data_IF_195785588254
#
_entry.id   IF_195785588254
#
_cell.length_a   1.000
_cell.length_b   1.000
_cell.length_c   1.000
_cell.angle_alpha   90.00
_cell.angle_beta   90.00
_cell.angle_gamma   90.00
#
_symmetry.space_group_name_H-M   'P 1'
#
loop_
_entity.id
_entity.type
_entity.pdbx_description
1 polymer ?
#
# COMPACT_ATOMS: atom_id res chain seq x y z
N UNK A 1 32.80 17.96 11.04
CA UNK A 1 31.70 18.94 10.40
C UNK A 1 30.45 18.33 9.64
N UNK A 2 29.10 17.84 10.60
CA UNK A 2 27.96 17.39 10.06
C UNK A 2 27.05 18.07 9.31
N UNK A 3 27.53 18.02 7.71
CA UNK A 3 26.59 18.44 7.01
C UNK A 3 25.37 17.96 6.73
N UNK A 4 24.34 18.30 7.24
CA UNK A 4 22.68 17.80 6.82
C UNK A 4 22.75 17.53 5.32
N UNK A 5 22.54 16.18 5.15
CA UNK A 5 22.65 15.50 3.98
C UNK A 5 21.21 16.02 3.29
N UNK A 6 21.10 16.52 1.80
CA UNK A 6 20.32 17.29 1.08
C UNK A 6 19.31 16.12 0.87
N UNK A 7 17.74 16.64 1.17
CA UNK A 7 16.26 15.96 0.54
C UNK A 7 16.83 14.92 -0.39
N UNK A 8 16.98 15.87 -1.28
CA UNK A 8 17.58 15.03 -3.16
C UNK A 8 18.95 15.85 -3.78
N UNK A 9 19.80 15.27 -4.44
CA UNK A 9 20.64 16.11 -5.17
C UNK A 9 19.54 16.54 -6.42
N UNK A 10 20.31 17.61 -6.76
CA UNK A 10 19.97 18.63 -7.92
C UNK A 10 19.31 17.45 -9.24
N UNK A 11 20.50 16.46 -9.02
CA UNK A 11 20.28 16.08 -10.30
C UNK A 11 19.34 14.59 -10.39
N UNK A 12 18.51 14.32 -9.20
CA UNK A 12 17.75 13.22 -9.10
C UNK A 12 16.27 14.09 -8.58
N UNK A 13 16.06 15.46 -8.74
CA UNK A 13 15.08 16.36 -8.50
C UNK A 13 13.87 16.08 -9.60
N UNK A 14 13.97 16.18 -10.53
CA UNK A 14 13.03 15.49 -12.03
C UNK A 14 12.80 14.46 -11.74
N UNK A 15 13.48 13.19 -11.04
CA UNK A 15 13.40 12.09 -10.85
C UNK A 15 11.97 11.74 -9.87
N UNK A 16 12.70 12.83 -8.76
CA UNK A 16 11.68 12.76 -7.63
C UNK A 16 10.02 12.85 -8.09
N UNK A 17 9.90 13.96 -8.53
CA UNK A 17 9.06 14.81 -8.87
C UNK A 17 7.83 13.99 -9.67
N UNK A 18 8.62 13.49 -10.96
CA UNK A 18 8.13 12.05 -11.78
C UNK A 18 7.36 11.20 -10.80
N UNK A 19 8.39 10.29 -9.98
CA UNK A 19 7.74 9.37 -8.97
C UNK A 19 6.88 9.87 -8.22
N UNK A 20 6.66 10.98 -7.53
CA UNK A 20 5.73 11.23 -6.79
C UNK A 20 4.34 11.49 -7.28
N UNK A 21 4.47 12.36 -8.62
CA UNK A 21 2.93 12.23 -9.68
C UNK A 21 2.72 10.23 -9.78
N UNK A 22 3.87 10.18 -10.21
CA UNK A 22 3.52 8.41 -10.69
C UNK A 22 2.61 7.63 -9.54
N UNK A 23 3.19 7.99 -8.18
CA UNK A 23 2.39 7.77 -6.71
C UNK A 23 1.24 8.54 -6.62
N UNK A 24 0.88 9.60 -7.23
CA UNK A 24 -0.33 10.50 -7.03
C UNK A 24 -1.55 9.39 -7.85
N UNK A 25 -0.87 9.63 -9.20
CA UNK A 25 -2.06 8.70 -9.57
C UNK A 25 -2.47 7.06 -10.14
N UNK A 26 -1.21 7.09 -9.29
CA UNK A 26 -1.04 5.21 -9.18
C UNK A 26 -3.02 5.11 -7.92
N UNK A 27 -2.43 6.09 -6.72
CA UNK A 27 -3.52 6.30 -5.51
C UNK A 27 -4.74 6.90 -6.43
N UNK A 28 -4.72 7.75 -7.26
CA UNK A 28 -6.57 8.06 -7.90
C UNK A 28 -6.83 6.49 -8.55
N UNK A 29 -5.49 5.53 -9.39
CA UNK A 29 -6.18 4.33 -10.30
C UNK A 29 -6.95 3.70 -9.54
N UNK A 30 -6.05 3.23 -7.88
CA UNK A 30 -6.47 2.40 -6.73
C UNK A 30 -7.75 2.34 -6.59
N UNK A 31 -7.82 3.88 -6.35
CA UNK A 31 -9.39 4.20 -5.23
C UNK A 31 -10.54 4.23 -6.18
N UNK A 32 -10.47 4.79 -7.24
CA UNK A 32 -11.49 4.60 -8.52
C UNK A 32 -11.39 3.07 -9.41
N UNK A 33 -10.79 2.34 -9.11
CA UNK A 33 -10.94 0.85 -9.67
C UNK A 33 -11.72 0.33 -8.59
N UNK A 34 -11.37 0.54 -7.50
CA UNK A 34 -12.48 0.11 -6.19
C UNK A 34 -13.68 0.54 -6.19
N UNK A 35 -13.89 1.51 -6.38
CA UNK A 35 -15.27 2.50 -6.49
C UNK A 35 -16.19 1.72 -7.83
N UNK A 36 -15.32 1.71 -8.53
CA UNK A 36 -15.57 1.00 -10.23
C UNK A 36 -15.95 -0.27 -10.06
N UNK A 37 -15.41 -1.38 -8.77
CA UNK A 37 -15.74 -2.67 -8.68
C UNK A 37 -16.76 -3.06 -8.23
N UNK A 38 -17.13 -2.42 -7.06
CA UNK A 38 -18.16 -2.20 -6.16
C UNK A 38 -19.68 -1.91 -7.09
N UNK A 39 -19.65 -0.44 -7.97
CA UNK A 39 -20.53 -0.03 -8.37
C UNK A 39 -20.46 -2.31 -9.55
N UNK A 40 -19.93 -2.10 -10.21
CA UNK A 40 -19.92 -3.75 -10.78
C UNK A 40 -21.15 -4.62 -10.14
N UNK A 41 -20.34 -4.56 -9.16
CA UNK A 41 -20.78 -6.03 -8.17
C UNK A 41 -22.34 -5.57 -7.95
N UNK A 42 -22.81 -4.48 -7.72
CA UNK A 42 -24.80 -3.94 -7.93
C UNK A 42 -25.15 -4.06 -9.37
N UNK A 43 -24.27 -3.44 -10.06
CA UNK A 43 -25.43 -3.83 -11.58
C UNK A 43 -24.92 -5.28 -11.66
N UNK A 44 -23.81 -6.43 -11.80
CA UNK A 44 -23.89 -7.44 -11.90
C UNK A 44 -24.79 -8.72 -11.35
N UNK A 45 -25.86 -7.66 -9.66
CA UNK A 45 -25.92 -8.59 -8.58
C UNK A 45 -25.14 -9.64 -7.97
N UNK A 46 -24.17 -8.93 -7.46
CA UNK A 46 -23.00 -10.84 -7.37
C UNK A 46 -23.34 -10.91 -5.96
N UNK A 47 -23.74 -12.04 -6.53
CA UNK A 47 -23.58 -12.92 -4.66
C UNK A 47 -22.88 -12.66 -3.92
N UNK A 48 -22.43 -12.46 -2.68
CA UNK A 48 -21.02 -12.40 -1.45
C UNK A 48 -20.39 -13.43 -1.60
N UNK A 49 -21.14 -14.72 -2.21
CA UNK A 49 -19.99 -15.54 -2.84
C UNK A 49 -19.55 -15.44 -3.59
N UNK A 50 -19.83 -15.03 -4.96
CA UNK A 50 -19.15 -14.57 -6.16
C UNK A 50 -17.73 -13.02 -5.82
N UNK A 51 -18.22 -12.29 -4.83
CA UNK A 51 -17.65 -10.93 -4.37
C UNK A 51 -16.24 -11.70 -3.70
N UNK A 52 -16.37 -12.66 -2.87
CA UNK A 52 -14.90 -13.39 -2.31
C UNK A 52 -14.10 -13.50 -3.52
N UNK A 53 -14.84 -14.49 -4.83
CA UNK A 53 -13.60 -14.67 -6.01
C UNK A 53 -13.11 -12.94 -6.38
N UNK A 54 -13.54 -12.39 -6.53
CA UNK A 54 -12.75 -10.94 -6.81
C UNK A 54 -11.82 -10.41 -6.00
N UNK A 55 -12.24 -11.03 -4.57
CA UNK A 55 -10.90 -10.57 -3.73
C UNK A 55 -9.85 -11.89 -3.55
N UNK A 56 -10.41 -13.13 -3.88
CA UNK A 56 -9.29 -14.03 -4.11
C UNK A 56 -8.37 -13.56 -5.54
N UNK A 57 -9.18 -12.57 -6.37
CA UNK A 57 -8.08 -12.65 -7.79
C UNK A 57 -7.26 -11.30 -7.24
N UNK A 58 -7.70 -10.31 -6.67
CA UNK A 58 -6.69 -9.12 -6.24
C UNK A 58 -5.92 -9.91 -5.23
N UNK A 59 -6.28 -10.36 -4.54
CA UNK A 59 -5.04 -10.55 -3.61
C UNK A 59 -4.04 -11.61 -4.40
N UNK A 60 -4.39 -12.50 -4.71
CA UNK A 60 -4.19 -13.95 -5.27
C UNK A 60 -3.33 -13.03 -6.29
N UNK A 61 -3.29 -12.45 -6.99
CA UNK A 61 -2.46 -11.62 -7.61
C UNK A 61 -1.21 -11.03 -7.54
N UNK A 62 -1.37 -10.50 -6.23
CA UNK A 62 -0.08 -10.33 -5.43
C UNK A 62 0.56 -10.78 -4.71
N UNK A 63 0.02 -12.47 -4.28
CA UNK A 63 0.77 -13.44 -3.87
C UNK A 63 1.06 -14.41 -5.11
N UNK A 64 0.80 -14.21 -6.30
CA UNK A 64 1.92 -14.60 -7.66
C UNK A 64 2.51 -13.93 -8.11
N UNK A 65 2.24 -12.81 -8.09
CA UNK A 65 3.43 -11.51 -9.03
C UNK A 65 4.15 -10.57 -8.32
N UNK A 66 4.55 -10.83 -6.88
CA UNK A 66 5.66 -10.16 -5.78
C UNK A 66 6.60 -10.90 -6.25
N UNK A 67 7.10 -12.73 -6.21
CA UNK A 67 8.07 -12.71 -7.24
C UNK A 67 8.68 -12.72 -7.67
N UNK A 68 7.55 -13.09 -9.10
CA UNK A 68 7.99 -12.63 -10.40
C UNK A 68 8.87 -11.30 -10.73
N UNK A 69 7.82 -10.39 -9.99
CA UNK A 69 8.40 -9.10 -9.73
C UNK A 69 9.81 -7.90 -9.90
N UNK A 70 10.07 -8.91 -8.07
CA UNK A 70 11.39 -8.43 -7.68
C UNK A 70 12.43 -9.25 -8.52
N UNK A 71 11.91 -10.59 -9.57
CA UNK A 71 13.21 -11.41 -9.86
C UNK A 71 13.23 -10.27 -10.92
N UNK A 72 12.14 -10.20 -12.33
CA UNK A 72 12.30 -9.43 -13.04
C UNK A 72 13.13 -7.78 -12.78
N UNK A 73 12.53 -7.13 -11.76
CA UNK A 73 13.69 -6.33 -11.40
C UNK A 73 14.78 -6.39 -11.14
N UNK A 74 15.07 -7.16 -10.40
CA UNK A 74 16.62 -7.67 -10.18
C UNK A 74 17.46 -7.75 -11.63
N UNK A 75 17.03 -8.54 -12.75
CA UNK A 75 17.58 -8.85 -13.78
C UNK A 75 17.60 -7.81 -15.14
N UNK A 76 16.33 -6.38 -14.68
CA UNK A 76 16.82 -5.59 -15.51
C UNK A 76 16.73 -4.35 -15.27
N UNK A 77 16.27 -4.59 -14.10
CA UNK A 77 16.63 -3.02 -13.02
C UNK A 77 15.17 -2.32 -13.08
N UNK A 78 15.06 -1.35 -12.10
CA UNK A 78 13.85 -0.72 -11.43
C UNK A 78 13.10 -0.26 -12.84
N UNK A 79 13.42 0.29 -13.44
CA UNK A 79 12.91 1.34 -14.32
C UNK A 79 12.25 0.20 -15.30
N UNK A 80 12.98 -1.04 -15.85
CA UNK A 80 11.91 -1.97 -16.62
C UNK A 80 11.02 -2.71 -16.02
N UNK A 81 11.19 -2.87 -14.67
CA UNK A 81 10.04 -3.25 -13.60
C UNK A 81 8.85 -2.45 -13.11
N UNK A 82 9.29 -1.11 -13.25
CA UNK A 82 8.12 0.47 -13.58
C UNK A 82 7.12 -0.03 -14.28
N UNK A 83 7.84 0.06 -15.59
CA UNK A 83 7.10 -0.11 -17.16
C UNK A 83 6.67 -1.31 -17.71
N UNK A 84 7.10 -2.71 -16.51
CA UNK A 84 6.05 -3.86 -16.71
C UNK A 84 4.88 -3.87 -15.63
N UNK A 85 4.92 -3.07 -15.00
CA UNK A 85 3.75 -2.68 -13.93
C UNK A 85 2.83 -1.92 -14.76
N UNK A 86 3.03 -1.05 -15.28
CA UNK A 86 2.40 -0.03 -15.86
C UNK A 86 1.30 -0.52 -16.99
N UNK A 87 2.16 -1.16 -17.95
CA UNK A 87 1.64 -1.86 -18.59
C UNK A 87 0.38 -3.08 -18.48
N UNK A 88 0.85 -4.35 -17.78
CA UNK A 88 0.01 -4.68 -16.87
C UNK A 88 -1.39 -4.22 -16.51
N UNK A 89 -0.97 -3.17 -15.81
CA UNK A 89 -2.19 -2.39 -15.36
C UNK A 89 -2.96 -1.62 -16.75
N UNK A 90 -1.97 -1.50 -17.93
CA UNK A 90 -2.80 -0.84 -18.94
C UNK A 90 -3.85 -1.83 -19.44
N UNK A 91 -3.01 -2.94 -19.58
CA UNK A 91 -3.53 -4.08 -20.67
C UNK A 91 -5.16 -4.86 -19.58
N UNK A 92 -5.05 -4.82 -18.39
CA UNK A 92 -5.82 -5.11 -17.41
C UNK A 92 -7.27 -4.42 -17.50
N UNK A 93 -6.94 -2.98 -17.31
CA UNK A 93 -7.93 -1.90 -17.53
C UNK A 93 -8.67 -1.92 -19.33
N UNK A 94 -7.64 -2.41 -20.20
CA UNK A 94 -8.13 -2.56 -21.40
C UNK A 94 -9.32 -3.99 -21.70
N UNK A 95 -9.15 -4.62 -20.52
CA UNK A 95 -9.48 -5.80 -20.81
C UNK A 95 -10.61 -6.02 -20.06
N UNK A 96 -10.97 -4.96 -19.83
CA UNK A 96 -12.39 -4.31 -18.58
C UNK A 96 -13.90 -4.33 -19.67
N UNK A 97 -13.35 -3.59 -21.12
CA UNK A 97 -14.18 -3.46 -21.99
C UNK A 97 -14.65 -4.72 -22.90
N UNK A 98 -13.85 -5.92 -23.13
CA UNK A 98 -14.26 -7.02 -23.65
C UNK A 98 -15.25 -7.41 -22.75
N UNK A 99 -14.86 -7.82 -21.48
CA UNK A 99 -15.66 -8.22 -20.16
C UNK A 99 -16.58 -7.91 -20.28
N UNK A 100 -16.45 -6.41 -20.13
CA UNK A 100 -18.10 -5.44 -20.33
C UNK A 100 -18.92 -5.72 -21.37
N UNK A 101 -18.74 -5.68 -22.17
CA UNK A 101 -19.23 -6.45 -24.09
C UNK A 101 -20.08 -7.98 -24.02
N UNK A 102 -18.98 -8.59 -23.12
CA UNK A 102 -19.46 -9.88 -22.67
C UNK A 102 -20.16 -10.62 -21.71
N UNK A 103 -20.65 -9.35 -20.96
CA UNK A 103 -21.50 -9.74 -19.95
C UNK A 103 -20.61 -10.99 -18.67
N UNK A 104 -19.71 -11.28 -19.18
CA UNK A 104 -19.20 -12.21 -18.37
C UNK A 104 -18.21 -12.30 -16.83
N UNK A 105 -18.85 -12.59 -16.12
CA UNK A 105 -18.04 -12.52 -14.33
C UNK A 105 -16.56 -13.34 -14.54
N UNK A 106 -16.32 -14.01 -15.63
CA UNK A 106 -15.23 -15.04 -15.69
C UNK A 106 -14.13 -14.41 -16.02
N UNK A 107 -14.61 -13.81 -17.07
CA UNK A 107 -13.88 -12.36 -17.77
C UNK A 107 -13.02 -11.43 -17.09
N UNK A 108 -14.34 -10.71 -16.30
CA UNK A 108 -14.21 -9.42 -15.32
C UNK A 108 -13.03 -10.05 -14.17
N UNK A 109 -13.58 -11.41 -13.55
CA UNK A 109 -12.63 -11.72 -12.90
C UNK A 109 -10.54 -11.78 -13.40
N UNK A 110 -10.43 -12.29 -14.39
CA UNK A 110 -9.31 -12.48 -15.53
C UNK A 110 -8.76 -10.55 -15.11
N UNK A 111 -9.69 -9.92 -15.77
CA UNK A 111 -9.57 -8.27 -16.48
C UNK A 111 -8.94 -8.10 -14.65
N UNK A 112 -9.76 -8.12 -13.63
CA UNK A 112 -9.36 -7.95 -12.21
C UNK A 112 -7.85 -8.38 -12.07
N UNK A 113 -7.80 -9.91 -12.09
CA UNK A 113 -6.49 -10.71 -11.72
C UNK A 113 -5.08 -9.90 -12.28
N UNK A 114 -5.17 -9.50 -14.10
CA UNK A 114 -4.06 -9.23 -14.57
C UNK A 114 -3.88 -7.64 -13.89
N UNK A 115 -5.03 -6.96 -13.98
CA UNK A 115 -4.82 -5.03 -13.36
C UNK A 115 -4.23 -5.64 -12.04
N UNK A 116 -4.63 -5.99 -11.13
CA UNK A 116 -3.74 -6.57 -9.70
C UNK A 116 -2.74 -7.07 -9.79
N UNK A 117 -2.10 -8.20 -11.01
CA UNK A 117 -0.52 -7.98 -11.50
C UNK A 117 0.22 -7.01 -11.79
N UNK A 118 -0.38 -5.99 -11.92
CA UNK A 118 0.06 -4.89 -12.51
C UNK A 118 0.18 -3.86 -11.26
N UNK A 119 -0.69 -3.89 -10.16
CA UNK A 119 -0.56 -3.11 -9.20
C UNK A 119 0.38 -3.88 -8.44
N UNK A 120 0.33 -4.49 -8.14
CA UNK A 120 1.37 -5.62 -7.26
C UNK A 120 3.02 -5.52 -7.64
N UNK A 121 3.06 -5.49 -8.99
CA UNK A 121 4.71 -5.06 -9.76
C UNK A 121 4.96 -3.90 -9.94
N UNK A 122 4.39 -2.42 -9.57
CA UNK A 122 4.14 -1.13 -9.32
C UNK A 122 4.72 -1.38 -7.21
N UNK A 123 3.82 -1.92 -6.62
CA UNK A 123 3.82 -1.72 -5.35
C UNK A 123 5.66 -2.01 -5.35
N UNK A 124 5.67 -3.40 -5.52
CA UNK A 124 7.21 -3.92 -5.42
C UNK A 124 8.16 -3.07 -5.90
N UNK A 125 8.27 -2.71 -6.98
CA UNK A 125 9.38 -1.53 -7.56
C UNK A 125 9.32 -0.18 -7.36
N UNK A 126 8.07 0.43 -6.87
CA UNK A 126 8.16 1.84 -6.91
C UNK A 126 8.70 2.15 -5.51
N UNK A 127 8.60 1.44 -4.32
CA UNK A 127 9.13 1.93 -3.12
C UNK A 127 10.54 1.57 -3.28
N UNK A 128 11.15 0.80 -3.08
CA UNK A 128 12.63 0.14 -3.56
C UNK A 128 13.28 1.48 -4.76
N UNK A 129 12.53 1.59 -5.56
CA UNK A 129 13.25 2.86 -6.48
C UNK A 129 12.99 4.05 -5.63
N UNK A 130 11.69 4.61 -4.79
CA UNK A 130 11.86 5.76 -4.16
C UNK A 130 13.07 5.73 -3.30
N UNK A 131 13.50 4.66 -2.44
CA UNK A 131 14.61 4.80 -1.67
C UNK A 131 15.53 4.70 -2.38
N UNK A 132 15.90 4.27 -3.34
CA UNK A 132 17.28 4.17 -4.86
C UNK A 132 17.36 6.06 -4.69
N UNK A 133 16.46 6.68 -5.08
CA UNK A 133 16.90 8.34 -5.59
C UNK A 133 17.55 9.03 -4.63
N UNK A 134 18.99 8.85 -3.86
CA UNK A 134 19.08 9.04 -2.94
C UNK A 134 20.08 8.59 -1.69
N UNK A 135 20.91 9.74 -1.00
CA UNK A 135 21.07 9.31 0.46
C UNK A 135 20.56 8.04 1.31
N UNK A 136 21.27 7.12 1.42
CA UNK A 136 20.36 5.90 2.59
C UNK A 136 19.46 6.52 3.75
N UNK A 137 19.88 7.55 4.31
CA UNK A 137 19.81 7.87 5.54
C UNK A 137 18.04 9.20 5.20
N UNK A 138 17.87 9.57 3.51
CA UNK A 138 16.92 10.20 3.50
C UNK A 138 15.57 9.30 2.97
N UNK A 139 16.09 7.97 2.79
CA UNK A 139 14.91 7.04 2.46
C UNK A 139 13.34 7.05 2.41
N UNK A 140 13.79 6.73 4.01
CA UNK A 140 12.39 6.70 4.66
C UNK A 140 11.91 8.33 4.36
N UNK A 141 12.25 9.01 4.44
CA UNK A 141 11.22 10.75 4.17
C UNK A 141 11.41 10.98 2.52
N UNK A 142 11.69 10.29 1.81
CA UNK A 142 11.51 10.46 0.40
C UNK A 142 10.06 8.90 0.13
N UNK A 143 10.24 7.72 0.63
CA UNK A 143 8.98 7.26 0.75
C UNK A 143 7.86 7.52 1.09
N UNK A 144 7.80 8.14 2.00
CA UNK A 144 6.75 9.05 3.12
C UNK A 144 5.86 10.01 1.96
N UNK A 145 6.89 10.85 1.72
CA UNK A 145 6.65 12.12 0.91
C UNK A 145 5.71 11.43 -0.27
N UNK A 146 6.00 10.73 -1.09
CA UNK A 146 5.98 10.17 -2.07
C UNK A 146 4.43 9.04 -1.78
N UNK A 147 4.46 8.59 -0.31
CA UNK A 147 3.42 8.47 -0.16
C UNK A 147 1.95 8.94 0.26
N UNK A 148 2.27 9.99 0.48
CA UNK A 148 1.82 10.89 0.88
C UNK A 148 0.61 11.83 0.01
N UNK A 149 1.28 11.79 -1.54
CA UNK A 149 0.77 12.10 -2.24
C UNK A 149 -0.07 10.84 -3.23
N UNK A 150 0.33 9.59 -2.76
CA UNK A 150 -0.37 8.46 -2.91
C UNK A 150 -2.29 8.71 -2.18
N UNK A 151 -1.79 8.62 -1.40
CA UNK A 151 -3.09 8.88 -0.04
C UNK A 151 -3.88 10.26 -0.49
N UNK A 152 -3.55 11.58 -1.16
CA UNK A 152 -4.26 12.28 -2.14
C UNK A 152 -4.91 11.67 -3.02
N UNK A 153 -4.22 11.24 -4.04
CA UNK A 153 -4.72 10.46 -4.79
C UNK A 153 -5.89 9.81 -4.45
N UNK A 154 -5.90 8.97 -3.62
CA UNK A 154 -6.40 7.79 -2.95
C UNK A 154 -8.40 9.14 -2.66
N UNK A 155 -7.53 10.07 -2.34
CA UNK A 155 -9.08 10.68 -2.09
C UNK A 155 -9.97 11.57 -3.13
N UNK A 156 -9.01 11.73 -4.24
CA UNK A 156 -9.18 12.46 -5.53
C UNK A 156 -9.80 11.63 -6.50
N UNK A 157 -9.31 10.15 -6.67
CA UNK A 157 -10.02 8.73 -7.50
C UNK A 157 -11.50 8.88 -7.27
N UNK A 158 -12.30 8.89 -5.83
CA UNK A 158 -13.58 8.70 -5.64
C UNK A 158 -14.41 9.53 -5.88
N UNK A 159 -13.84 11.07 -5.85
CA UNK A 159 -14.73 12.07 -6.58
C UNK A 159 -14.71 11.94 -7.99
N UNK A 160 -13.58 12.05 -8.28
CA UNK A 160 -13.53 11.69 -10.07
C UNK A 160 -14.72 11.11 -10.40
N UNK A 161 -14.37 9.52 -9.76
CA UNK A 161 -15.41 8.18 -10.02
C UNK A 161 -16.59 8.45 -9.79
N UNK A 162 -17.14 9.13 -9.00
CA UNK A 162 -18.53 9.06 -8.77
C UNK A 162 -19.50 10.14 -9.81
N UNK A 163 -18.65 11.34 -9.89
CA UNK A 163 -18.64 12.43 -10.82
C UNK A 163 -18.85 11.62 -12.39
N UNK A 164 -18.21 10.75 -12.26
CA UNK A 164 -18.32 10.21 -13.81
C UNK A 164 -19.08 9.57 -14.01
N UNK A 165 -19.28 8.83 -13.29
CA UNK A 165 -20.55 7.72 -12.70
C UNK A 165 -21.98 8.17 -13.10
N UNK A 166 -22.32 9.47 -11.83
CA UNK A 166 -23.36 10.30 -11.42
C UNK A 166 -23.92 11.23 -13.00
N UNK A 167 -23.01 11.57 -13.50
CA UNK A 167 -23.16 11.76 -15.30
C UNK A 167 -23.52 10.79 -15.64
N UNK A 168 -23.12 9.59 -15.94
CA UNK A 168 -23.91 8.72 -16.71
C UNK A 168 -25.62 8.55 -16.58
N UNK A 169 -25.51 8.25 -15.33
CA UNK A 169 -26.86 7.93 -14.83
C UNK A 169 -27.86 9.35 -15.00
N UNK A 170 -27.27 10.23 -15.40
CA UNK A 170 -28.56 11.46 -15.82
C UNK A 170 -28.72 11.05 -17.57
N UNK A 171 -28.15 10.57 -18.12
CA UNK A 171 -27.79 10.42 -19.60
C UNK A 171 -28.65 9.74 -20.05
N UNK A 172 -29.41 8.41 -18.80
CA UNK A 172 -30.20 7.51 -19.46
C UNK A 172 -29.25 6.32 -20.85
N UNK A 173 -27.68 6.54 -20.67
CA UNK A 173 -26.59 5.61 -21.27
C UNK A 173 -26.83 4.37 -20.36
N UNK A 174 -26.75 3.61 -20.63
CA UNK A 174 -26.41 1.68 -20.05
C UNK A 174 -26.10 1.55 -19.12
N UNK A 175 -26.13 1.64 -18.22
CA UNK A 175 -24.87 1.81 -17.10
C UNK A 175 -23.27 1.36 -16.86
N UNK A 176 -23.25 0.04 -17.80
CA UNK A 176 -22.40 -0.66 -18.13
C UNK A 176 -21.13 0.37 -19.28
N UNK A 177 -22.01 0.96 -19.97
CA UNK A 177 -20.74 1.80 -20.97
C UNK A 177 -20.42 2.63 -20.59
N UNK A 178 -21.04 3.66 -19.44
CA UNK A 178 -20.21 3.89 -18.51
C UNK A 178 -19.22 3.91 -18.11
N UNK A 179 -19.05 2.67 -17.18
CA UNK A 179 -17.83 2.33 -16.47
C UNK A 179 -16.72 1.80 -17.74
N UNK A 180 -17.22 1.00 -18.53
CA UNK A 180 -16.26 1.27 -19.87
C UNK A 180 -15.54 2.05 -20.20
N UNK A 181 -16.44 3.05 -20.09
CA UNK A 181 -15.47 4.51 -20.61
C UNK A 181 -14.88 5.01 -20.01
N UNK A 182 -14.96 4.69 -18.22
CA UNK A 182 -14.23 5.59 -17.43
C UNK A 182 -12.99 4.15 -17.34
N UNK A 183 -12.95 2.94 -17.32
CA UNK A 183 -11.84 2.14 -17.98
C UNK A 183 -10.92 2.53 -18.72
N UNK A 184 -11.62 2.65 -20.51
CA UNK A 184 -10.90 3.29 -20.87
C UNK A 184 -10.22 4.00 -20.89
N UNK A 185 -10.64 5.47 -19.66
CA UNK A 185 -9.96 7.05 -19.77
C UNK A 185 -8.51 6.27 -18.88
N UNK A 186 -8.67 5.45 -17.98
CA UNK A 186 -7.72 5.08 -16.83
C UNK A 186 -6.54 4.50 -17.29
N UNK A 187 -7.10 3.15 -18.02
CA UNK A 187 -6.18 2.32 -19.23
C UNK A 187 -5.82 3.27 -20.45
N UNK A 188 -5.92 4.63 -20.79
CA UNK A 188 -5.48 5.24 -21.56
C UNK A 188 -4.58 6.30 -21.10
N UNK A 189 -4.72 7.36 -20.13
CA UNK A 189 -3.93 7.43 -19.41
C UNK A 189 -2.89 6.77 -18.41
N UNK A 190 -2.74 5.64 -18.39
CA UNK A 190 -1.57 5.14 -17.57
C UNK A 190 -1.07 4.22 -18.54
N UNK A 191 -1.48 4.01 -19.75
CA UNK A 191 -0.50 3.67 -21.14
C UNK A 191 0.19 5.15 -21.14
N UNK A 192 -0.52 5.80 -21.69
CA UNK A 192 0.40 7.61 -21.64
C UNK A 192 1.38 7.84 -20.93
N UNK A 193 1.24 7.38 -19.37
CA UNK A 193 2.28 7.72 -18.71
C UNK A 193 3.79 6.72 -18.87
N UNK A 194 3.07 5.42 -19.09
CA UNK A 194 4.38 4.47 -19.50
C UNK A 194 5.15 4.52 -20.52
N UNK A 195 3.92 5.21 -21.75
CA UNK A 195 5.23 5.74 -23.05
C UNK A 195 5.94 6.91 -22.66
N UNK A 196 5.37 8.07 -21.81
CA UNK A 196 6.17 9.35 -21.53
C UNK A 196 7.60 8.75 -20.30
N UNK A 197 7.30 7.54 -19.89
CA UNK A 197 8.17 6.90 -18.68
C UNK A 197 9.10 5.98 -19.61
N UNK A 198 9.02 5.82 -20.11
CA UNK A 198 9.90 4.90 -21.45
C UNK A 198 10.93 6.02 -22.19
N UNK A 199 10.45 7.02 -22.44
CA UNK A 199 11.29 8.29 -22.62
C UNK A 199 12.28 8.97 -21.52
N UNK A 200 12.07 8.37 -20.69
CA UNK A 200 12.78 8.84 -19.40
C UNK A 200 14.19 8.25 -19.14
N UNK A 201 15.22 8.97 -18.97
CA UNK A 201 16.33 8.25 -18.76
C UNK A 201 16.58 8.27 -17.39
N UNK A 202 16.39 6.75 -16.58
CA UNK A 202 16.88 6.78 -15.49
C UNK A 202 18.17 6.74 -15.39
N UNK A 203 18.84 7.34 -14.55
CA UNK A 203 20.47 7.01 -14.29
C UNK A 203 20.83 5.38 -13.89
N UNK A 204 21.42 4.71 -14.18
CA UNK A 204 21.87 3.90 -13.53
C UNK A 204 21.88 4.12 -11.41
N UNK A 205 20.86 3.61 -11.28
CA UNK A 205 20.92 3.68 -9.78
C UNK A 205 21.83 2.70 -8.97
N UNK A 206 22.46 2.88 -9.05
CA UNK A 206 23.03 2.20 -7.42
C UNK A 206 22.11 1.60 -6.67
N UNK A 207 21.67 0.91 -6.10
CA UNK A 207 20.58 0.56 -4.84
C UNK A 207 21.09 1.10 -3.68
N UNK A 208 20.51 1.77 -3.01
CA UNK A 208 21.87 2.22 -1.94
C UNK A 208 21.39 1.49 -0.66
N UNK A 209 20.81 0.49 -1.30
CA UNK A 209 20.88 -0.67 0.03
C UNK A 209 22.10 -2.01 -0.25
N UNK A 210 22.76 -1.67 -1.66
CA UNK A 210 24.10 -2.16 -2.02
C UNK A 210 25.29 -1.29 -1.20
N UNK A 211 25.45 -1.75 -0.08
CA UNK A 211 26.61 -0.86 0.28
C UNK A 211 27.89 -0.66 -0.54
N UNK A 212 28.05 0.18 -0.96
CA UNK A 212 29.15 0.53 -1.90
C UNK A 212 30.01 0.30 -1.10
N UNK A 213 30.62 -0.81 -1.81
CA UNK A 213 32.11 -1.19 -0.81
C UNK A 213 33.19 -0.97 -0.75
N UNK A 214 33.07 0.65 -0.95
CA UNK A 214 33.94 1.72 -1.14
C UNK A 214 34.64 2.72 -0.23
N UNK A 215 34.05 2.32 1.32
CA UNK A 215 34.31 3.51 2.52
C UNK A 215 34.26 2.96 4.22
N UNK A 216 34.64 1.47 4.15
CA UNK A 216 35.14 0.84 5.00
C UNK A 216 35.91 -0.14 4.90
N UNK A 217 37.04 0.03 3.93
CA UNK A 217 38.47 -0.80 3.82
C UNK A 217 38.92 -0.92 5.52
N UNK A 218 38.72 -1.38 5.96
CA UNK A 218 39.33 -2.02 7.50
C UNK A 218 39.26 -3.08 8.25
N UNK A 219 40.05 -4.41 7.32
CA UNK A 219 39.20 -5.73 8.21
C UNK A 219 38.42 -6.65 7.59
N UNK A 220 39.50 -7.59 6.85
CA UNK A 220 38.50 -8.72 5.90
C UNK A 220 37.73 -9.75 6.10
N UNK A 221 36.64 -10.04 5.34
CA UNK A 221 36.22 -11.21 5.15
C UNK A 221 34.92 -10.92 4.00
N UNK A 222 35.44 -11.84 2.99
CA UNK A 222 34.47 -11.65 2.06
C UNK A 222 32.77 -12.15 2.46
N UNK A 223 32.06 -11.57 2.04
CA UNK A 223 30.54 -11.67 2.38
C UNK A 223 30.07 -12.54 1.77
N UNK A 224 30.08 -13.69 2.04
CA UNK A 224 29.16 -14.66 1.52
C UNK A 224 27.45 -14.46 1.60
N UNK A 225 26.96 -14.35 0.76
CA UNK A 225 25.31 -14.17 1.15
C UNK A 225 24.50 -14.77 1.88
N UNK A 226 24.55 -14.72 2.95
CA UNK A 226 23.61 -15.71 4.13
C UNK A 226 22.05 -15.10 2.88
N UNK A 227 21.50 -16.62 2.94
CA UNK A 227 20.09 -16.99 2.48
C UNK A 227 19.24 -15.95 3.23
N UNK A 228 18.61 -15.30 2.23
CA UNK A 228 17.44 -14.00 3.06
C UNK A 228 16.78 -14.51 3.74
N UNK A 229 16.32 -15.97 3.81
CA UNK A 229 15.20 -16.22 5.00
C UNK A 229 16.34 -16.79 6.16
N UNK A 230 17.30 -16.48 6.33
CA UNK A 230 18.35 -16.79 7.26
C UNK A 230 18.03 -15.52 8.73
N UNK A 231 17.97 -14.19 8.12
CA UNK A 231 18.07 -12.72 8.07
C UNK A 231 16.71 -12.67 9.31
N UNK A 232 16.75 -12.66 10.31
CA UNK A 232 15.63 -12.97 11.43
C UNK A 232 14.99 -11.47 11.55
N UNK A 233 15.48 -10.51 11.05
CA UNK A 233 14.98 -8.86 11.05
C UNK A 233 13.44 -8.86 9.74
N UNK A 234 14.18 -9.78 8.67
CA UNK A 234 13.45 -9.52 7.32
C UNK A 234 12.37 -10.59 6.96
N UNK A 235 12.42 -11.63 7.65
CA UNK A 235 11.42 -12.38 8.23
C UNK A 235 10.25 -11.99 9.40
N UNK A 236 10.73 -11.22 10.17
CA UNK A 236 9.80 -10.37 11.24
C UNK A 236 9.20 -8.91 10.29
N UNK A 237 9.96 -8.34 9.75
CA UNK A 237 9.10 -7.30 8.85
C UNK A 237 8.43 -7.74 7.63
N UNK A 238 8.11 -9.02 7.24
CA UNK A 238 7.35 -9.52 6.63
C UNK A 238 6.14 -10.16 7.18
N UNK A 239 6.21 -10.67 8.45
CA UNK A 239 5.24 -10.99 9.18
C UNK A 239 4.58 -10.11 9.53
N UNK A 240 5.07 -8.97 10.10
CA UNK A 240 4.49 -7.67 10.92
C UNK A 240 4.08 -6.91 9.15
N UNK A 241 4.54 -6.64 8.14
CA UNK A 241 4.17 -6.47 6.88
C UNK A 241 2.18 -6.90 6.68
N UNK A 242 2.19 -8.44 6.87
CA UNK A 242 1.37 -9.62 6.52
C UNK A 242 0.10 -8.88 7.47
N UNK A 243 0.39 -8.81 9.27
CA UNK A 243 -0.30 -8.13 9.88
C UNK A 243 -1.03 -6.37 9.99
N UNK A 244 -0.12 -5.88 9.54
CA UNK A 244 -0.40 -4.50 9.38
C UNK A 244 -1.60 -4.56 7.97
N UNK A 245 -1.43 -4.59 7.05
CA UNK A 245 -2.02 -4.90 5.92
C UNK A 245 -3.16 -5.62 6.25
N UNK A 246 -3.36 -6.38 6.94
CA UNK A 246 -4.18 -7.27 7.54
C UNK A 246 -5.27 -6.46 8.31
N UNK A 247 -4.79 -5.67 9.68
CA UNK A 247 -5.20 -4.62 10.11
C UNK A 247 -5.75 -3.64 9.54
N UNK A 248 -5.12 -3.13 8.63
CA UNK A 248 -5.87 -2.14 7.87
C UNK A 248 -7.08 -2.48 6.85
N UNK A 249 -6.65 -3.40 6.35
CA UNK A 249 -8.36 -4.30 5.40
C UNK A 249 -9.08 -4.43 6.61
N UNK A 250 -9.05 -4.81 7.69
CA UNK A 250 -10.04 -5.08 8.57
C UNK A 250 -10.83 -3.59 8.96
N UNK A 251 -9.84 -2.78 9.32
CA UNK A 251 -10.49 -1.52 9.92
C UNK A 251 -11.26 -0.81 9.03
N UNK A 252 -10.95 -0.54 7.61
CA UNK A 252 -11.63 0.09 6.72
C UNK A 252 -12.76 -0.72 6.27
N UNK A 253 -12.74 -2.30 6.13
CA UNK A 253 -14.41 -2.66 5.66
C UNK A 253 -15.11 -2.81 6.81
N UNK A 254 -15.11 -2.30 8.20
CA UNK A 254 -15.65 -2.14 8.99
C UNK A 254 -15.84 -1.09 9.14
N UNK A 255 -15.41 0.15 9.22
CA UNK A 255 -15.33 1.96 9.58
C UNK A 255 -16.87 1.99 9.05
N UNK A 256 -17.41 1.95 7.79
CA UNK A 256 -18.59 2.31 7.45
C UNK A 256 -19.33 1.32 8.26
N UNK A 257 -19.65 -0.12 8.68
CA UNK A 257 -20.54 -0.25 9.27
C UNK A 257 -20.83 -0.35 10.67
N UNK A 258 -19.30 0.06 11.49
CA UNK A 258 -19.67 0.36 12.49
C UNK A 258 -20.11 2.23 12.86
N UNK A 259 -20.08 2.55 12.18
CA UNK A 259 -20.90 3.84 11.74
C UNK A 259 -22.42 4.09 11.65
N UNK A 260 -22.81 3.33 10.97
CA UNK A 260 -24.09 2.72 10.93
C UNK A 260 -24.66 2.08 12.09
N UNK A 261 -23.97 0.87 12.07
CA UNK A 261 -24.80 -0.23 13.04
C UNK A 261 -24.89 0.31 14.47
N UNK A 262 -23.68 1.10 15.14
CA UNK A 262 -23.24 1.60 16.28
C UNK A 262 -23.45 3.38 16.38
N UNK A 263 -23.73 4.17 15.79
CA UNK A 263 -23.60 5.13 15.73
C UNK A 263 -24.99 5.58 15.41
N UNK A 264 -25.83 4.71 14.82
CA UNK A 264 -26.56 5.18 13.77
C UNK A 264 -26.66 6.47 13.01
N UNK A 265 -25.45 6.54 12.43
CA UNK A 265 -25.48 7.80 11.07
C UNK A 265 -25.93 6.79 10.54
N UNK A 266 -26.29 7.38 8.96
CA UNK A 266 -26.66 7.78 7.65
C UNK A 266 -25.09 7.23 7.15
N UNK A 267 -25.34 6.34 6.00
CA UNK A 267 -24.56 5.91 5.25
C UNK A 267 -23.51 7.00 4.56
N UNK A 268 -24.09 8.06 3.94
CA UNK A 268 -23.49 9.00 3.45
C UNK A 268 -22.71 10.01 4.59
N UNK A 269 -22.97 10.36 6.20
CA UNK A 269 -22.21 10.69 6.81
C UNK A 269 -21.14 9.79 7.76
N UNK A 270 -21.29 8.52 7.42
CA UNK A 270 -20.15 7.75 7.90
C UNK A 270 -19.15 7.81 6.76
N UNK A 271 -19.74 8.12 5.35
CA UNK A 271 -18.48 7.68 3.87
C UNK A 271 -17.71 9.24 4.25
N UNK A 272 -18.47 10.04 4.78
CA UNK A 272 -17.98 11.28 5.06
C UNK A 272 -16.84 11.74 6.28
N UNK A 273 -16.84 10.99 7.08
CA UNK A 273 -16.20 10.66 8.40
C UNK A 273 -14.74 9.63 7.74
N UNK A 274 -14.91 8.50 7.13
CA UNK A 274 -14.15 7.68 6.31
C UNK A 274 -13.07 8.78 5.56
N UNK A 275 -13.88 9.72 4.92
CA UNK A 275 -12.88 10.52 4.55
C UNK A 275 -12.24 11.35 5.32
N UNK A 276 -12.80 11.98 6.25
CA UNK A 276 -12.03 12.85 6.85
C UNK A 276 -10.83 12.02 7.72
N UNK A 277 -11.16 10.33 8.15
CA UNK A 277 -10.04 9.30 8.26
C UNK A 277 -8.93 9.00 7.58
N UNK A 278 -9.47 9.09 6.40
CA UNK A 278 -8.15 9.52 5.28
C UNK A 278 -7.09 10.49 4.63
N UNK A 279 -8.13 11.59 5.16
CA UNK A 279 -7.31 13.08 5.73
C UNK A 279 -6.11 13.10 7.20
N UNK A 280 -6.72 12.16 7.95
CA UNK A 280 -6.10 12.45 9.63
C UNK A 280 -4.81 11.07 9.11
N UNK A 281 -5.03 10.19 8.21
CA UNK A 281 -4.20 9.77 7.37
C UNK A 281 -2.69 10.08 6.95
N UNK A 282 -3.32 11.24 6.24
CA UNK A 282 -2.01 12.12 5.53
C UNK A 282 -1.31 12.65 6.45
N UNK A 283 -2.39 13.45 6.45
CA UNK A 283 -1.24 14.15 7.75
C UNK A 283 -0.76 13.39 9.27
N UNK A 284 -1.21 11.59 9.48
CA UNK A 284 -0.11 11.11 10.14
C UNK A 284 0.90 10.76 9.64
N UNK A 285 1.15 10.65 8.00
CA UNK A 285 2.16 10.50 7.47
C UNK A 285 3.07 11.85 7.49
N UNK A 286 2.77 12.93 6.96
CA UNK A 286 3.62 14.06 7.15
C UNK A 286 4.18 14.15 9.14
N UNK A 287 3.18 14.33 9.82
CA UNK A 287 3.72 14.60 11.06
C UNK A 287 4.78 13.54 11.60
N UNK A 288 4.40 12.15 10.89
CA UNK A 288 5.24 10.92 11.49
C UNK A 288 6.45 11.14 11.01
N UNK A 289 6.85 11.55 9.74
CA UNK A 289 7.59 11.90 8.54
C UNK A 289 8.83 12.89 9.44
N UNK A 290 7.90 14.38 10.36
CA UNK A 290 8.66 15.24 10.69
C UNK A 290 9.00 14.34 12.13
N UNK A 291 8.61 13.89 12.70
CA UNK A 291 8.97 12.75 13.83
C UNK A 291 10.07 12.02 13.68
N UNK A 292 9.95 11.54 12.38
CA UNK A 292 11.48 11.04 12.31
C UNK A 292 12.70 11.13 12.12
N UNK A 293 12.20 12.78 11.19
CA UNK A 293 13.47 13.50 10.96
C UNK A 293 14.06 13.96 11.74
N UNK A 294 13.25 14.26 12.93
CA UNK A 294 14.18 15.27 14.08
C UNK A 294 14.35 14.73 15.33
N UNK A 295 13.52 13.71 15.69
CA UNK A 295 13.37 13.53 17.07
C UNK A 295 13.13 11.88 17.13
N UNK A 296 12.96 11.24 16.69
CA UNK A 296 12.70 9.49 17.41
C UNK A 296 13.70 8.29 16.12
N UNK A 297 14.31 7.84 16.73
CA UNK A 297 14.61 6.33 15.19
C UNK A 297 13.70 5.77 14.74
N UNK A 298 12.95 5.85 13.64
CA UNK A 298 12.47 4.79 12.92
C UNK A 298 11.61 3.66 13.65
N UNK A 299 12.29 2.86 14.25
CA UNK A 299 11.53 1.75 15.44
C UNK A 299 11.40 2.11 16.60
N UNK A 300 11.66 3.05 17.07
CA UNK A 300 11.32 3.88 18.11
C UNK A 300 9.42 4.57 17.81
N UNK A 301 9.39 5.12 16.65
CA UNK A 301 8.62 5.61 16.37
C UNK A 301 7.00 4.61 15.89
N UNK A 302 7.63 3.57 15.32
CA UNK A 302 6.95 1.89 15.01
C UNK A 302 6.06 1.73 16.33
N UNK A 303 6.75 0.74 17.12
CA UNK A 303 6.28 0.27 18.49
C UNK A 303 5.61 1.87 19.63
N UNK A 304 5.69 2.91 19.10
CA UNK A 304 5.39 3.88 20.28
C UNK A 304 3.64 4.03 19.75
N UNK A 305 3.60 3.93 18.42
CA UNK A 305 2.35 4.20 17.29
C UNK A 305 1.50 2.81 16.92
N UNK A 306 2.11 1.90 17.28
CA UNK A 306 1.61 0.45 17.18
C UNK A 306 0.79 0.46 19.02
N UNK A 307 1.48 0.80 20.12
CA UNK A 307 0.73 1.12 21.14
C UNK A 307 -0.25 2.32 21.12
N UNK A 308 -0.11 2.95 20.53
CA UNK A 308 -1.00 4.12 20.51
C UNK A 308 -2.53 3.36 19.96
N UNK A 309 -2.36 2.81 18.80
CA UNK A 309 -3.29 1.97 17.99
C UNK A 309 -3.81 0.73 18.71
N UNK A 310 -3.17 -0.10 19.70
CA UNK A 310 -3.54 -1.41 20.29
C UNK A 310 -4.44 -0.17 21.32
N UNK A 311 -4.71 1.05 22.29
CA UNK A 311 -4.98 1.60 23.51
C UNK A 311 -6.16 2.14 22.69
N UNK A 312 -6.67 2.88 21.12
CA UNK A 312 -7.54 3.41 20.46
C UNK A 312 -8.39 2.22 19.45
N UNK A 313 -8.17 0.84 19.80
CA UNK A 313 -8.89 -0.32 19.59
C UNK A 313 -9.69 -0.83 20.60
N UNK A 314 -8.47 -0.46 21.58
CA UNK A 314 -9.68 -0.69 23.24
C UNK A 314 -10.61 -0.16 23.58
N UNK A 315 -10.82 1.11 23.14
CA UNK A 315 -11.26 2.39 23.48
C UNK A 315 -12.58 2.47 22.51
N UNK A 316 -12.69 2.06 21.29
CA UNK A 316 -13.13 1.75 20.15
C UNK A 316 -13.78 0.31 20.72
N UNK A 317 -13.33 -1.34 21.51
CA UNK A 317 -14.27 -1.75 21.35
C UNK A 317 -15.09 -1.98 23.12
N UNK A 318 -15.16 -0.60 24.01
CA UNK A 318 -15.98 -0.55 24.36
C UNK A 318 -16.66 0.40 24.31
N UNK A 319 -17.08 0.32 22.88
CA UNK A 319 -18.06 1.38 22.52
C UNK A 319 -18.68 2.47 23.50
N UNK A 320 -17.99 3.19 23.82
CA UNK A 320 -18.17 4.55 24.01
C UNK A 320 -18.66 5.58 23.33
N UNK A 321 -19.43 5.10 22.52
CA UNK A 321 -20.23 6.10 21.23
C UNK A 321 -19.04 7.31 21.11
N UNK A 322 -19.16 8.52 20.84
CA UNK A 322 -18.69 9.57 20.10
C UNK A 322 -17.48 9.24 20.63
N UNK A 323 -16.52 8.77 21.60
CA UNK A 323 -15.48 8.69 21.91
C UNK A 323 -14.71 7.55 21.31
N UNK A 324 -15.71 6.37 20.95
CA UNK A 324 -14.93 5.50 20.12
C UNK A 324 -14.56 6.00 18.36
N UNK A 325 -15.96 6.64 18.17
CA UNK A 325 -15.71 7.11 17.07
C UNK A 325 -14.24 7.90 16.27
N UNK A 326 -14.52 8.79 17.49
CA UNK A 326 -13.09 9.60 17.54
C UNK A 326 -11.48 9.02 17.54
N UNK A 327 -12.09 7.60 18.37
CA UNK A 327 -10.60 6.98 18.38
C UNK A 327 -10.67 5.68 16.99
N UNK A 328 -11.87 5.50 16.43
CA UNK A 328 -11.60 4.81 15.15
C UNK A 328 -10.89 5.73 13.97
N UNK A 329 -11.49 7.07 14.16
CA UNK A 329 -10.71 8.34 13.17
C UNK A 329 -9.01 8.22 13.21
N UNK A 330 -8.52 8.17 14.87
CA UNK A 330 -7.03 8.59 15.07
C UNK A 330 -6.27 7.15 14.97
N UNK A 331 -7.29 5.94 15.02
CA UNK A 331 -6.53 4.65 14.84
C UNK A 331 -5.95 5.01 12.73
N UNK A 332 -6.77 5.55 11.83
CA UNK A 332 -5.88 5.95 10.21
C UNK A 332 -4.57 7.04 11.01
N UNK A 333 -4.71 8.15 11.82
CA UNK A 333 -3.54 8.65 11.78
C UNK A 333 -1.99 8.23 12.74
N UNK A 334 -2.64 6.96 13.35
CA UNK A 334 -1.36 5.80 13.57
C UNK A 334 -0.78 5.18 13.10
N UNK A 335 -1.76 4.72 12.08
CA UNK A 335 -1.56 3.82 11.14
C UNK A 335 -1.05 4.35 9.55
N UNK A 336 -0.85 5.50 9.72
CA UNK A 336 -0.58 6.12 8.44
C UNK A 336 0.72 5.62 7.96
N UNK A 337 1.59 5.55 9.09
CA UNK A 337 3.58 5.48 9.38
C UNK A 337 3.87 4.37 9.21
N UNK A 338 2.94 3.14 9.55
CA UNK A 338 3.58 1.75 9.71
C UNK A 338 3.81 0.66 8.85
N UNK A 339 2.97 0.83 7.53
CA UNK A 339 3.35 0.30 6.27
C UNK A 339 5.17 0.97 5.80
N UNK A 340 4.70 1.85 5.43
CA UNK A 340 6.80 2.71 5.20
C UNK A 340 7.46 2.29 6.07
N UNK A 341 7.43 2.61 7.80
CA UNK A 341 8.26 2.41 8.10
C UNK A 341 8.62 0.67 8.41
N UNK A 342 7.88 -0.46 7.92
CA UNK A 342 8.13 -1.44 8.17
C UNK A 342 8.74 -1.92 7.25
N UNK A 343 8.42 -1.52 6.00
CA UNK A 343 9.14 -1.56 4.36
C UNK A 343 10.29 -1.12 4.51
N UNK A 344 10.73 -0.15 5.37
CA UNK A 344 11.95 0.46 4.65
C UNK A 344 12.88 -0.31 6.15
N UNK A 345 12.56 -0.32 7.27
CA UNK A 345 13.23 -1.43 8.42
C UNK A 345 13.70 -2.88 7.70
N UNK A 346 12.17 -2.90 6.84
CA UNK A 346 12.40 -4.81 6.65
C UNK A 346 13.63 -4.93 5.19
N UNK A 347 14.10 -3.57 4.74
CA UNK A 347 14.83 -3.68 3.81
C UNK A 347 16.08 -3.24 4.24
N UNK A 348 16.44 -2.48 5.03
CA UNK A 348 17.98 -2.27 6.12
C UNK A 348 18.97 -3.67 5.97
N UNK A 349 20.01 -3.22 5.52
CA UNK A 349 21.52 -3.53 5.72
C UNK A 349 21.00 -5.68 4.82
N UNK A 350 20.39 -5.56 4.01
CA UNK A 350 19.96 -6.30 2.78
C UNK A 350 20.83 -6.65 1.68
N UNK A 351 21.74 -5.64 1.16
CA UNK A 351 22.68 -5.79 -0.05
C UNK A 351 21.96 -5.94 -1.52
N UNK A 352 22.21 -7.14 -2.18
CA UNK A 352 21.62 -8.01 -3.38
C UNK A 352 20.32 -8.45 -3.42
N UNK A 353 19.91 -8.77 -1.97
CA UNK A 353 18.80 -9.59 -1.90
C UNK A 353 17.62 -7.89 -1.74
N UNK A 354 17.42 -6.92 -1.50
CA UNK A 354 17.00 -5.79 -1.16
C UNK A 354 15.49 -5.86 -2.00
N UNK A 355 15.82 -5.98 -3.42
CA UNK A 355 14.87 -6.07 -4.51
C UNK A 355 14.02 -7.87 -4.47
N UNK A 356 14.43 -8.95 -3.57
CA UNK A 356 14.01 -10.00 -3.58
C UNK A 356 12.68 -9.77 -2.29
N UNK A 357 13.34 -9.09 -1.14
CA UNK A 357 12.79 -8.48 0.00
C UNK A 357 11.67 -7.53 -0.24
N UNK A 358 11.69 -6.92 -0.68
CA UNK A 358 10.85 -5.66 -1.32
C UNK A 358 9.28 -6.34 -1.64
N UNK A 359 9.84 -7.85 -2.83
CA UNK A 359 8.94 -8.62 -3.10
C UNK A 359 8.16 -9.65 -2.21
N UNK A 360 8.43 -9.90 -0.76
CA UNK A 360 8.35 -10.84 -0.08
C UNK A 360 7.53 -10.18 0.75
N UNK A 361 8.01 -8.72 0.93
CA UNK A 361 6.95 -8.04 1.96
C UNK A 361 5.86 -6.92 1.61
N UNK A 362 5.71 -6.98 0.16
CA UNK A 362 4.60 -6.59 -0.63
C UNK A 362 4.04 -7.52 -1.11
N UNK A 363 4.74 -8.75 -0.72
CA UNK A 363 3.31 -10.42 -0.62
C UNK A 363 2.58 -10.75 0.51
N UNK A 364 2.86 -9.78 1.72
CA UNK A 364 2.49 -9.07 2.75
C UNK A 364 0.59 -8.98 2.46
N UNK A 365 0.65 -7.98 1.38
CA UNK A 365 -0.56 -7.17 1.06
C UNK A 365 -1.79 -8.28 1.32
N UNK A 366 -1.40 -9.34 0.87
CA UNK A 366 -2.30 -10.76 1.08
C UNK A 366 -2.93 -10.71 2.39
N UNK A 367 -2.77 -10.17 3.43
CA UNK A 367 -3.23 -10.13 5.00
C UNK A 367 -4.15 -9.69 4.66
N UNK A 368 -4.20 -8.12 3.98
CA UNK A 368 -5.50 -7.53 3.53
C UNK A 368 -6.90 -7.92 2.95
N UNK A 369 -6.53 -9.35 2.32
CA UNK A 369 -8.09 -10.31 2.07
C UNK A 369 -8.12 -11.33 2.90
N UNK A 370 -7.61 -11.82 4.03
CA UNK A 370 -7.75 -13.12 4.64
C UNK A 370 -8.37 -11.91 5.73
N UNK A 371 -7.93 -10.90 6.42
CA UNK A 371 -8.30 -10.62 7.83
C UNK A 371 -9.65 -10.24 7.45
N UNK A 372 -10.22 -9.59 6.94
CA UNK A 372 -11.23 -8.96 6.88
C UNK A 372 -13.01 -10.15 6.92
N UNK A 373 -12.29 -11.25 6.56
CA UNK A 373 -13.51 -12.62 6.41
C UNK A 373 -13.34 -13.09 7.85
N UNK A 374 -11.76 -13.00 8.47
CA UNK A 374 -11.80 -13.30 10.00
C UNK A 374 -13.00 -12.40 10.69
N UNK A 375 -12.56 -11.39 10.52
CA UNK A 375 -13.18 -10.19 11.50
C UNK A 375 -14.37 -10.22 11.06
N UNK A 376 -15.11 -10.51 10.12
CA UNK A 376 -16.38 -10.73 10.09
C UNK A 376 -17.33 -11.65 10.53
N UNK A 377 -16.25 -13.12 10.42
CA UNK A 377 -16.95 -14.13 11.72
C UNK A 377 -17.24 -13.17 12.85
N UNK A 378 -16.43 -12.79 13.62
CA UNK A 378 -16.74 -12.23 14.92
C UNK A 378 -17.20 -10.90 15.25
N UNK A 379 -17.68 -10.18 14.15
CA UNK A 379 -18.40 -9.03 13.90
C UNK A 379 -19.97 -9.18 13.83
N UNK A 380 -20.06 -10.99 13.28
CA UNK A 380 -21.34 -11.34 13.51
C UNK A 380 -22.22 -11.33 14.74
N UNK A 381 -21.22 -11.38 15.79
CA UNK A 381 -21.60 -11.54 16.96
C UNK A 381 -21.63 -10.11 17.66
N UNK A 382 -20.24 -9.56 17.70
CA UNK A 382 -20.88 -8.04 17.64
C UNK A 382 -19.46 -6.97 17.21
N UNK A 383 -19.78 -5.87 16.15
CA UNK A 383 -18.95 -4.86 15.67
C UNK A 383 -18.14 -4.66 16.37
N UNK A 384 -18.08 -4.45 17.35
CA UNK A 384 -17.16 -3.46 18.56
C UNK A 384 -16.26 -4.50 18.87
N UNK A 385 -17.01 -5.64 19.32
CA UNK A 385 -15.81 -7.05 19.73
C UNK A 385 -14.79 -7.28 18.18
N UNK A 386 -15.27 -7.36 17.02
CA UNK A 386 -14.44 -6.97 16.01
C UNK A 386 -12.72 -6.63 16.08
N UNK A 387 -13.03 -5.32 16.35
CA UNK A 387 -11.52 -4.24 17.07
C UNK A 387 -10.92 -5.22 18.10
N UNK A 388 -11.34 -5.96 19.02
CA UNK A 388 -9.90 -7.16 19.95
C UNK A 388 -9.07 -7.69 18.48
N UNK A 389 -9.57 -7.87 17.10
CA UNK A 389 -8.94 -8.68 16.00
C UNK A 389 -7.33 -7.61 15.82
N UNK A 390 -7.75 -6.49 15.21
CA UNK A 390 -6.39 -5.93 14.57
C UNK A 390 -5.25 -5.53 16.28
N UNK A 391 -5.81 -5.87 17.27
CA UNK A 391 -5.14 -5.53 18.58
C UNK A 391 -3.79 -6.58 18.31
N UNK A 392 -4.18 -8.03 18.16
CA UNK A 392 -3.35 -8.97 17.95
C UNK A 392 -2.73 -8.55 16.95
N UNK A 393 -2.58 -8.02 15.91
CA UNK A 393 -2.43 -7.10 14.70
C UNK A 393 -1.15 -6.01 15.43
N UNK A 394 -1.38 -5.23 15.87
CA UNK A 394 -0.82 -4.38 16.67
C UNK A 394 0.22 -4.73 17.10
N UNK A 395 0.09 -5.90 18.29
CA UNK A 395 0.97 -6.71 18.88
C UNK A 395 2.30 -6.83 18.42
N UNK A 396 2.01 -7.71 17.33
CA UNK A 396 3.10 -7.92 16.37
C UNK A 396 3.78 -7.03 15.94
N UNK A 397 3.51 -5.73 15.41
CA UNK A 397 3.78 -4.85 15.07
C UNK A 397 4.29 -4.03 15.69
N UNK A 398 4.41 -4.04 17.30
CA UNK A 398 5.36 -3.71 18.47
C UNK A 398 6.11 -4.39 18.74
N UNK A 399 6.21 -5.59 18.89
CA UNK A 399 6.87 -6.67 18.71
C UNK A 399 8.26 -6.65 17.91
N UNK A 400 7.75 -6.35 16.35
CA UNK A 400 8.35 -6.06 15.79
C UNK A 400 9.41 -4.70 16.15
N UNK A 401 8.88 -3.80 16.24
CA UNK A 401 9.49 -2.21 16.34
C UNK A 401 10.12 -2.37 17.88
N UNK A 402 10.17 -2.84 18.35
CA UNK A 402 10.78 -3.49 20.04
C UNK A 402 11.93 -4.28 19.94
N UNK A 403 12.02 -5.16 19.44
CA UNK A 403 12.65 -6.31 19.28
C UNK A 403 13.61 -5.73 17.70
N UNK A 404 13.49 -4.63 16.96
CA UNK A 404 14.42 -4.93 16.26
C UNK A 404 15.86 -4.49 16.29
N UNK A 405 16.16 -3.75 17.33
CA UNK A 405 17.79 -3.49 17.40
C UNK A 405 18.58 -4.74 17.92
N UNK A 406 17.41 -5.99 18.54
CA UNK A 406 18.30 -7.37 18.78
C UNK A 406 18.44 -8.17 17.30
N UNK A 407 17.37 -7.72 16.20
CA UNK A 407 17.47 -8.61 15.01
C UNK A 407 18.29 -7.59 14.23
N UNK A 408 18.58 -6.67 14.37
CA UNK A 408 19.89 -6.39 13.23
C UNK A 408 20.68 -6.37 14.07
N UNK A 409 21.58 -6.71 15.41
CA UNK A 409 22.45 -7.00 15.72
C UNK A 409 23.07 -8.51 15.47
N UNK A 410 22.08 -9.51 15.23
CA UNK A 410 21.82 -10.88 15.19
C UNK A 410 22.54 -10.86 13.38
N UNK A 411 22.35 -10.12 12.80
CA UNK A 411 22.31 -10.26 11.26
C UNK A 411 23.84 -9.93 10.84
N UNK A 412 24.73 -9.34 11.87
CA UNK A 412 26.19 -8.51 12.08
C UNK A 412 26.89 -9.70 12.68
N UNK A 413 26.54 -10.25 13.38
CA UNK A 413 26.67 -11.64 14.00
C UNK A 413 26.51 -13.34 13.21
#
# INVERSE_FOLDING_TARGET
MDAKPNFTERKYFVILLFVTSLFLLWGIAMSLGDTLNKHFQNVLHITKARSAYVQLSLFGAYAVMGIPAGLFMKKFGYKWGVLLGLCLYAVGAFLFVPASNAESFGFFRFALFVLACGLATLETVAHPFVAALGDQRTSDQRINFSQFFNGLGGIIGPVVGGFFILKADQEHSNDLVAVRNLYLIIGTVIAMVAVLFSFVKVPALSDPHVVALDSYAVGGGEHVPKKLFRQKHFVFAAIAQLFNVAAQGGTWAYFINYGHEIMGLSSEKASYFFSLSMLMMVFGRLIGTLLMRYIIAPNKLLWIFAVCNIVMCLIVAQNLGPVSFIALIMINFFFSIMFPTIFSLGLKDLGKSTEQASSFIVMGVVGGGLFPFLMGWVADYNVATAYYLPIICYIVIFLFGFLYPRLNRSAIS
#
